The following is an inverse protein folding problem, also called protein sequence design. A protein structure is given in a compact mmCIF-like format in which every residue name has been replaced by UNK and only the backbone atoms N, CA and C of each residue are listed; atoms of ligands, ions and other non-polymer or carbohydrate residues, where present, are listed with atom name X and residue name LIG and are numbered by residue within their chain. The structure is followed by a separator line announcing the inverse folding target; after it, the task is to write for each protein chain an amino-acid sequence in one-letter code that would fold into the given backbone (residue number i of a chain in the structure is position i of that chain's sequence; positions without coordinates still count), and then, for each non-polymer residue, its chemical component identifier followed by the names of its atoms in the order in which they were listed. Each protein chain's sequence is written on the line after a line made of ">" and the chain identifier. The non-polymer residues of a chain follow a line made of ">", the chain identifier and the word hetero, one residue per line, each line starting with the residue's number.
data_IF_413213666538
#
_entry.id   IF_413213666538
#
_cell.length_a   1.000
_cell.length_b   1.000
_cell.length_c   1.000
_cell.angle_alpha   90.00
_cell.angle_beta   90.00
_cell.angle_gamma   90.00
#
_symmetry.space_group_name_H-M   'P 1'
#
loop_
_entity.id
_entity.type
_entity.pdbx_description
1 polymer ?
#
# COMPACT_ATOMS: atom_id res chain seq x y z
N UNK A 1 48.23 -23.76 12.11
CA UNK A 1 47.65 -24.31 10.93
C UNK A 1 46.83 -22.82 10.73
N UNK A 2 47.51 -21.26 9.92
CA UNK A 2 46.67 -20.18 9.88
C UNK A 2 45.56 -20.49 8.97
N UNK A 3 44.29 -19.72 9.88
CA UNK A 3 43.33 -19.72 8.60
C UNK A 3 43.71 -18.16 8.12
N UNK A 4 43.49 -18.56 7.22
CA UNK A 4 43.09 -16.89 6.09
C UNK A 4 42.14 -16.44 6.37
N UNK A 5 42.50 -14.88 6.48
CA UNK A 5 41.13 -13.71 6.32
C UNK A 5 41.20 -13.83 4.69
N UNK A 6 39.31 -13.86 4.42
CA UNK A 6 39.31 -13.38 3.18
C UNK A 6 39.79 -11.64 3.17
N UNK A 7 40.55 -11.52 2.03
CA UNK A 7 40.95 -10.40 1.82
C UNK A 7 39.79 -9.23 1.21
N UNK A 8 39.49 -8.28 1.56
CA UNK A 8 38.49 -7.89 0.81
C UNK A 8 39.13 -7.37 -0.20
N UNK A 9 38.43 -7.27 -1.42
CA UNK A 9 38.74 -7.30 -2.65
C UNK A 9 37.99 -5.33 -2.88
N UNK A 10 38.77 -4.50 -2.55
CA UNK A 10 37.60 -3.29 -2.76
C UNK A 10 38.39 -3.38 -4.68
N UNK A 11 37.29 -3.60 -5.15
CA UNK A 11 37.63 -3.74 -6.73
C UNK A 11 37.42 -1.92 -7.33
N UNK A 12 37.85 -1.14 -6.97
CA UNK A 12 37.69 0.10 -7.65
C UNK A 12 38.25 0.09 -9.36
N UNK A 13 37.26 -0.24 -9.83
CA UNK A 13 37.59 -0.09 -11.75
C UNK A 13 37.37 1.56 -11.97
N UNK A 14 38.31 2.15 -11.49
CA UNK A 14 38.92 3.33 -12.41
C UNK A 14 39.66 2.95 -13.83
N UNK A 15 39.23 2.41 -14.92
CA UNK A 15 39.35 2.23 -16.29
C UNK A 15 39.49 3.56 -16.56
N UNK A 16 39.77 4.76 -16.66
CA UNK A 16 39.85 5.95 -17.57
C UNK A 16 40.30 5.72 -19.03
N UNK A 17 39.76 6.21 -20.43
CA UNK A 17 40.86 7.50 -20.85
C UNK A 17 39.56 8.50 -21.76
N UNK A 18 39.53 9.51 -21.18
CA UNK A 18 39.15 10.72 -21.64
C UNK A 18 38.02 11.14 -22.83
N UNK A 19 36.64 11.09 -22.48
CA UNK A 19 35.81 11.98 -23.03
C UNK A 19 34.65 11.96 -22.00
N UNK A 20 34.72 13.59 -21.46
CA UNK A 20 34.03 14.65 -20.84
C UNK A 20 33.68 13.65 -19.07
N UNK A 21 33.66 14.50 -18.36
CA UNK A 21 33.51 14.28 -16.76
C UNK A 21 32.44 14.16 -16.35
N UNK A 22 32.10 12.29 -15.87
CA UNK A 22 31.13 11.89 -15.40
C UNK A 22 30.95 12.21 -14.11
N UNK A 23 30.90 13.25 -13.52
CA UNK A 23 30.55 13.64 -11.78
C UNK A 23 30.18 12.83 -11.24
N UNK A 24 30.07 11.41 -11.43
CA UNK A 24 29.70 10.34 -10.29
C UNK A 24 30.33 10.39 -9.36
N UNK A 25 29.22 9.86 -8.28
CA UNK A 25 30.00 9.98 -6.90
C UNK A 25 29.37 8.76 -6.07
N UNK A 26 30.34 7.84 -5.60
CA UNK A 26 30.47 6.59 -4.94
C UNK A 26 30.91 6.77 -3.73
N UNK A 27 30.27 6.44 -2.68
CA UNK A 27 30.79 6.46 -1.24
C UNK A 27 30.04 5.37 -0.81
N UNK A 28 31.01 4.09 -0.19
CA UNK A 28 30.95 2.97 0.67
C UNK A 28 31.60 3.00 1.88
N UNK A 29 30.83 2.20 3.00
CA UNK A 29 31.16 2.26 4.09
C UNK A 29 30.88 0.94 4.69
N UNK A 30 31.69 -0.17 5.39
CA UNK A 30 31.84 -1.63 5.78
C UNK A 30 32.06 -1.33 7.18
N UNK A 31 31.50 -1.92 7.91
CA UNK A 31 31.97 -2.05 9.26
C UNK A 31 31.19 -3.86 9.90
N UNK A 32 31.83 -4.58 10.02
CA UNK A 32 31.66 -5.87 10.40
C UNK A 32 32.34 -7.03 9.05
N UNK A 33 31.66 -8.37 9.41
CA UNK A 33 32.08 -9.62 8.32
C UNK A 33 31.10 -10.25 7.41
N UNK A 34 31.58 -10.63 6.41
CA UNK A 34 31.27 -11.06 4.98
C UNK A 34 29.89 -10.28 4.51
N UNK A 35 29.99 -8.97 4.47
CA UNK A 35 29.55 -8.06 4.38
C UNK A 35 29.69 -7.96 2.37
N UNK A 36 28.36 -8.35 1.42
CA UNK A 36 28.90 -8.00 0.37
C UNK A 36 28.20 -6.38 -0.60
N UNK A 37 28.86 -5.92 -1.56
CA UNK A 37 28.04 -4.65 -2.13
C UNK A 37 28.92 -4.82 -3.33
N UNK A 38 27.70 -4.23 -4.14
CA UNK A 38 28.25 -4.16 -5.48
C UNK A 38 27.31 -2.69 -5.96
N UNK A 39 28.34 -1.70 -6.06
CA UNK A 39 27.66 -0.52 -7.05
C UNK A 39 28.17 -0.08 -8.55
N UNK A 40 27.28 -0.09 -9.23
CA UNK A 40 27.30 0.43 -10.67
C UNK A 40 26.33 1.74 -11.29
N UNK A 41 27.38 2.71 -11.69
CA UNK A 41 27.38 4.03 -11.80
C UNK A 41 27.35 3.83 -13.18
N UNK A 42 26.37 4.40 -14.64
CA UNK A 42 26.95 4.63 -15.44
C UNK A 42 25.97 6.06 -15.92
N UNK A 43 26.78 7.07 -16.70
CA UNK A 43 26.17 8.33 -17.25
C UNK A 43 26.65 9.58 -16.13
N UNK A 44 26.07 11.03 -16.29
CA UNK A 44 26.63 11.87 -15.56
C UNK A 44 25.93 12.46 -13.84
N UNK A 45 26.90 12.73 -12.97
CA UNK A 45 26.18 13.21 -12.05
C UNK A 45 25.48 12.50 -10.69
N UNK A 46 25.62 11.27 -11.17
CA UNK A 46 24.97 10.42 -10.03
C UNK A 46 25.47 10.22 -8.90
N UNK A 47 25.05 9.82 -7.69
CA UNK A 47 25.08 9.64 -6.29
C UNK A 47 24.88 8.35 -5.86
N UNK A 48 25.85 7.65 -5.40
CA UNK A 48 25.29 6.42 -4.73
C UNK A 48 26.05 6.28 -3.17
N UNK A 49 25.11 6.67 -2.26
CA UNK A 49 25.96 5.87 -0.79
C UNK A 49 25.38 4.53 -0.18
N UNK A 50 26.38 3.57 0.18
CA UNK A 50 26.46 2.33 0.71
C UNK A 50 27.26 2.14 2.22
N UNK A 51 25.90 1.80 3.25
CA UNK A 51 26.71 1.90 4.73
C UNK A 51 26.28 0.55 4.63
N UNK A 52 26.83 -0.26 5.53
CA UNK A 52 26.84 -1.72 6.30
C UNK A 52 27.12 -1.57 7.67
N UNK A 53 26.90 -1.62 8.17
CA UNK A 53 27.07 -2.21 9.77
C UNK A 53 26.66 -3.48 10.40
N UNK A 54 27.74 -4.49 10.62
CA UNK A 54 27.04 -6.14 10.84
C UNK A 54 27.35 -7.02 10.06
N UNK A 55 27.23 -7.98 10.11
CA UNK A 55 27.37 -9.28 9.24
C UNK A 55 26.53 -9.62 8.03
N UNK A 56 27.40 -10.26 7.32
CA UNK A 56 26.49 -10.83 6.07
C UNK A 56 25.56 -10.36 5.05
N UNK A 57 25.52 -8.60 5.14
CA UNK A 57 24.79 -8.25 4.55
C UNK A 57 24.84 -7.96 2.87
N UNK A 58 23.89 -7.82 2.37
CA UNK A 58 23.70 -7.75 0.56
C UNK A 58 23.68 -6.56 0.10
N UNK A 59 24.54 -5.59 -0.50
CA UNK A 59 23.24 -4.29 -1.20
C UNK A 59 24.18 -4.01 -2.42
N UNK A 60 23.36 -4.20 -3.11
CA UNK A 60 23.79 -3.69 -4.57
C UNK A 60 22.87 -2.63 -5.36
N UNK A 61 23.76 -1.76 -6.07
CA UNK A 61 22.97 -0.41 -6.40
C UNK A 61 23.32 -0.25 -7.80
N UNK A 62 22.70 -0.12 -8.70
CA UNK A 62 22.77 0.30 -10.28
C UNK A 62 22.21 1.29 -10.40
N UNK A 63 22.73 1.94 -11.12
CA UNK A 63 22.34 3.75 -11.74
C UNK A 63 22.72 4.03 -13.01
N UNK A 64 21.55 4.24 -13.48
CA UNK A 64 21.85 4.31 -15.30
C UNK A 64 21.26 5.82 -15.72
N UNK A 65 21.74 7.08 -15.86
CA UNK A 65 21.44 8.74 -16.45
C UNK A 65 22.05 9.42 -15.71
N UNK A 66 21.21 10.46 -15.46
CA UNK A 66 21.59 11.67 -15.12
C UNK A 66 21.26 12.11 -13.69
N UNK A 67 22.92 12.48 -12.50
CA UNK A 67 21.88 12.84 -11.18
C UNK A 67 20.75 12.11 -10.57
N UNK A 68 21.02 10.73 -10.94
CA UNK A 68 20.05 10.32 -9.74
C UNK A 68 20.81 9.71 -8.22
N UNK A 69 19.90 9.58 -7.13
CA UNK A 69 20.84 9.40 -5.90
C UNK A 69 20.41 8.48 -5.33
N UNK A 70 20.97 7.45 -4.81
CA UNK A 70 20.75 6.17 -4.13
C UNK A 70 21.40 6.23 -2.75
N UNK A 71 20.63 5.73 -1.54
CA UNK A 71 21.53 5.41 -0.51
C UNK A 71 20.38 4.18 0.56
N UNK A 72 21.73 3.23 0.94
CA UNK A 72 21.28 2.23 1.56
C UNK A 72 21.83 2.07 3.12
N UNK A 73 21.49 2.15 3.97
CA UNK A 73 21.94 1.92 4.95
C UNK A 73 21.67 0.72 5.69
N UNK A 74 22.50 -0.39 6.13
CA UNK A 74 21.69 -1.75 6.56
C UNK A 74 22.67 -1.92 8.07
N UNK A 75 21.94 -2.56 8.80
CA UNK A 75 22.35 -2.33 10.72
C UNK A 75 22.12 -3.43 10.79
N UNK A 76 22.95 -4.52 11.42
CA UNK A 76 22.54 -5.78 12.30
C UNK A 76 23.11 -7.31 11.59
N UNK A 77 22.59 -8.02 11.24
CA UNK A 77 22.66 -9.43 10.36
C UNK A 77 21.85 -9.87 9.09
N UNK A 78 22.27 -10.04 7.80
CA UNK A 78 21.94 -10.83 6.87
C UNK A 78 20.98 -10.09 5.79
N UNK A 79 21.05 -8.56 6.02
CA UNK A 79 19.66 -7.51 5.25
C UNK A 79 20.36 -7.29 4.22
N UNK A 80 19.22 -7.67 3.07
CA UNK A 80 19.60 -7.63 1.75
C UNK A 80 18.88 -6.32 0.75
N UNK A 81 19.57 -5.38 0.33
CA UNK A 81 19.27 -4.53 -0.63
C UNK A 81 19.72 -4.59 -2.12
N UNK A 82 18.48 -4.71 -2.85
CA UNK A 82 19.04 -4.68 -4.70
C UNK A 82 18.15 -3.60 -4.86
N UNK A 83 18.69 -2.41 -5.33
CA UNK A 83 18.34 -1.38 -6.10
C UNK A 83 18.74 -0.95 -6.94
N UNK A 84 17.74 -0.45 -8.15
CA UNK A 84 17.84 -0.92 -10.05
C UNK A 84 17.05 1.07 -10.19
N UNK A 85 18.28 2.18 -10.69
CA UNK A 85 17.66 3.25 -11.16
C UNK A 85 17.72 3.58 -12.49
N UNK A 86 17.01 3.72 -13.37
CA UNK A 86 17.30 4.12 -14.36
C UNK A 86 16.50 5.14 -15.20
N UNK A 87 17.08 6.39 -16.23
CA UNK A 87 16.49 7.70 -15.81
C UNK A 87 17.17 9.12 -15.11
N UNK A 88 16.34 10.00 -15.14
CA UNK A 88 17.44 11.83 -14.70
C UNK A 88 16.23 11.99 -13.58
N UNK A 89 17.40 12.27 -12.28
CA UNK A 89 16.67 12.62 -11.06
C UNK A 89 16.06 11.99 -9.83
N UNK A 90 16.38 10.49 -10.16
CA UNK A 90 15.47 9.50 -9.68
C UNK A 90 16.46 9.74 -7.93
N UNK A 91 15.57 9.08 -7.11
CA UNK A 91 15.97 9.50 -5.55
C UNK A 91 15.40 7.87 -4.40
N UNK A 92 16.66 7.49 -4.55
CA UNK A 92 16.11 5.87 -3.41
C UNK A 92 16.91 5.83 -2.23
N UNK A 93 16.00 5.70 -1.15
CA UNK A 93 16.80 5.82 0.22
C UNK A 93 16.14 4.60 0.86
N UNK A 94 16.86 3.65 1.17
CA UNK A 94 16.46 2.45 1.74
C UNK A 94 17.45 2.03 3.12
N UNK A 95 16.69 1.93 4.42
CA UNK A 95 17.57 1.95 5.68
C UNK A 95 16.92 0.86 5.88
N UNK A 96 17.54 -0.49 6.56
CA UNK A 96 17.21 -1.62 6.87
C UNK A 96 17.98 -1.99 8.37
N UNK A 97 17.31 -2.13 9.33
CA UNK A 97 17.59 -2.39 10.79
C UNK A 97 17.05 -3.56 11.56
N UNK A 98 17.91 -4.78 11.03
CA UNK A 98 17.64 -6.03 11.93
C UNK A 98 17.72 -6.87 13.01
N UNK A 99 17.25 -7.28 14.01
CA UNK A 99 17.43 -7.69 15.11
C UNK A 99 17.84 -9.01 15.44
N UNK A 100 17.31 -10.18 14.60
CA UNK A 100 16.48 -11.17 14.40
C UNK A 100 16.90 -12.30 12.92
N UNK A 101 16.17 -11.41 12.44
CA UNK A 101 16.08 -12.09 10.88
C UNK A 101 16.29 -10.86 9.46
N UNK A 102 16.74 -11.46 8.59
CA UNK A 102 17.06 -10.89 7.77
C UNK A 102 15.89 -10.10 7.18
N UNK A 103 16.24 -8.66 6.59
CA UNK A 103 15.00 -7.85 5.67
C UNK A 103 15.65 -7.46 3.87
N UNK A 104 14.50 -8.07 3.40
CA UNK A 104 14.87 -7.64 2.50
C UNK A 104 14.32 -6.16 1.24
N UNK A 105 14.69 -5.69 0.45
CA UNK A 105 14.41 -4.67 0.10
C UNK A 105 14.57 -4.73 -1.81
N UNK A 106 13.89 -4.96 -2.62
CA UNK A 106 13.83 -4.71 -3.93
C UNK A 106 13.58 -3.39 -4.80
N UNK A 107 14.41 -2.41 -4.95
CA UNK A 107 13.44 -0.67 -5.59
C UNK A 107 14.13 -1.09 -6.97
N UNK A 108 13.06 -0.80 -7.78
CA UNK A 108 13.35 -0.51 -8.99
C UNK A 108 12.48 1.06 -9.79
N UNK A 109 13.51 1.82 -10.16
CA UNK A 109 13.11 2.84 -10.66
C UNK A 109 13.20 3.52 -12.10
N UNK A 110 12.33 3.92 -12.91
CA UNK A 110 12.20 3.61 -14.60
C UNK A 110 11.65 5.38 -14.44
N UNK A 111 12.59 6.17 -15.22
CA UNK A 111 11.77 7.20 -15.88
C UNK A 111 12.62 8.47 -14.56
N UNK A 112 11.78 9.83 -14.44
CA UNK A 112 12.55 10.79 -13.95
C UNK A 112 12.10 10.98 -12.72
N UNK A 113 12.88 11.64 -11.92
CA UNK A 113 12.02 12.32 -10.76
C UNK A 113 11.92 11.82 -10.13
N UNK A 114 11.52 10.03 -9.95
CA UNK A 114 10.72 9.27 -9.12
C UNK A 114 11.53 9.21 -7.84
N UNK A 115 11.12 9.33 -6.25
CA UNK A 115 11.24 9.18 -5.15
C UNK A 115 10.97 7.58 -4.65
N UNK A 116 11.82 6.82 -4.03
CA UNK A 116 11.49 6.05 -2.76
C UNK A 116 12.04 6.63 -1.53
N UNK A 117 11.37 6.10 -0.77
CA UNK A 117 11.66 6.21 0.62
C UNK A 117 11.21 4.63 1.54
N UNK A 118 12.29 3.77 1.98
CA UNK A 118 11.84 2.69 2.75
C UNK A 118 12.59 2.50 4.09
N UNK A 119 11.81 2.54 5.37
CA UNK A 119 12.14 2.21 6.27
C UNK A 119 11.74 0.75 6.76
N UNK A 120 12.91 -0.17 6.94
CA UNK A 120 12.20 -1.23 7.67
C UNK A 120 13.48 -1.84 8.76
N UNK A 121 12.28 -1.26 10.16
CA UNK A 121 12.64 -1.62 11.33
C UNK A 121 12.38 -2.37 12.43
N UNK A 122 13.12 -3.35 12.62
CA UNK A 122 12.73 -4.24 13.89
C UNK A 122 12.29 -5.89 12.65
N UNK A 123 12.06 -6.57 13.75
CA UNK A 123 10.94 -7.71 13.05
C UNK A 123 12.47 -8.61 12.37
N UNK A 124 11.14 -9.75 12.29
CA UNK A 124 11.78 -11.21 12.03
C UNK A 124 11.11 -11.32 10.32
N UNK A 125 11.78 -10.47 9.47
CA UNK A 125 11.89 -10.43 7.78
C UNK A 125 11.12 -9.76 7.02
N UNK A 126 10.84 -8.62 7.04
CA UNK A 126 10.26 -7.45 6.36
C UNK A 126 10.77 -7.76 5.14
N UNK A 127 9.88 -7.88 3.64
CA UNK A 127 10.37 -7.57 2.58
C UNK A 127 9.50 -6.41 2.13
N UNK A 128 10.07 -5.77 0.92
CA UNK A 128 9.36 -4.63 0.00
C UNK A 128 10.01 -4.81 -1.10
N UNK A 129 8.97 -4.88 -2.05
CA UNK A 129 8.75 -5.17 -3.61
C UNK A 129 8.50 -4.00 -3.99
N UNK A 130 9.23 -2.35 -4.59
CA UNK A 130 8.76 -1.33 -4.99
C UNK A 130 9.13 -1.00 -6.27
N UNK A 131 8.26 -0.96 -7.40
CA UNK A 131 8.40 -0.55 -8.98
C UNK A 131 7.69 0.54 -9.00
N UNK A 132 8.40 1.74 -9.41
CA UNK A 132 8.05 2.98 -10.25
C UNK A 132 8.18 3.01 -11.46
N UNK A 133 6.99 3.39 -12.00
CA UNK A 133 7.83 3.70 -13.61
C UNK A 133 7.22 5.30 -14.17
N UNK A 134 8.05 5.90 -14.70
CA UNK A 134 7.11 7.18 -15.50
C UNK A 134 8.11 8.23 -14.73
N UNK A 135 7.23 9.89 -14.24
CA UNK A 135 7.60 10.94 -13.74
C UNK A 135 7.35 11.04 -12.28
N UNK A 136 7.93 12.00 -11.08
CA UNK A 136 7.49 12.17 -10.12
C UNK A 136 6.47 11.31 -9.37
N UNK A 137 6.53 10.20 -9.15
CA UNK A 137 5.86 9.04 -8.67
C UNK A 137 6.66 9.13 -7.20
N UNK A 138 5.91 9.07 -6.00
CA UNK A 138 6.76 8.55 -4.76
C UNK A 138 6.07 7.66 -3.74
N UNK A 139 6.77 7.04 -3.53
CA UNK A 139 6.70 5.53 -2.66
C UNK A 139 7.22 5.92 -1.18
N UNK A 140 6.45 6.19 -0.04
CA UNK A 140 7.00 6.04 1.39
C UNK A 140 6.46 5.00 2.30
N UNK A 141 7.35 4.27 2.61
CA UNK A 141 7.50 3.03 3.33
C UNK A 141 7.87 2.61 4.13
N UNK A 142 6.74 2.53 5.59
CA UNK A 142 7.46 2.29 6.33
C UNK A 142 7.05 1.03 7.48
N UNK A 143 7.86 -0.43 7.41
CA UNK A 143 7.41 -1.31 8.00
C UNK A 143 8.38 -1.71 9.17
N UNK A 144 7.86 -1.79 10.29
CA UNK A 144 8.50 -2.15 11.48
C UNK A 144 7.85 -2.88 12.38
N UNK A 145 8.56 -3.42 13.43
CA UNK A 145 7.67 -4.81 14.22
C UNK A 145 8.09 -6.17 14.10
N UNK A 146 7.40 -7.12 14.77
CA UNK A 146 7.81 -8.25 14.58
C UNK A 146 6.41 -9.18 13.96
N UNK A 147 7.21 -9.80 12.71
CA UNK A 147 6.02 -10.61 11.37
C UNK A 147 6.04 -11.02 10.44
N UNK A 148 7.30 -10.40 10.03
CA UNK A 148 7.55 -10.60 8.61
C UNK A 148 6.63 -9.85 7.68
N UNK A 149 6.37 -8.34 7.64
CA UNK A 149 5.82 -7.85 6.84
C UNK A 149 6.14 -7.69 5.48
N UNK A 150 4.95 -7.84 4.62
CA UNK A 150 5.30 -8.20 2.90
C UNK A 150 4.34 -6.69 2.66
N UNK A 151 5.30 -6.06 1.63
CA UNK A 151 4.72 -5.02 0.26
C UNK A 151 5.17 -5.08 -0.79
N UNK A 152 4.32 -5.06 -1.77
CA UNK A 152 4.47 -5.19 -3.12
C UNK A 152 4.17 -3.85 -3.61
N UNK A 153 4.36 -2.82 -4.55
CA UNK A 153 4.13 -1.95 -4.85
C UNK A 153 4.46 -1.39 -6.03
N UNK A 154 3.57 -1.83 -7.20
CA UNK A 154 3.76 -1.07 -8.73
C UNK A 154 3.40 -0.31 -8.90
N UNK A 155 3.48 0.77 -9.59
CA UNK A 155 3.33 2.16 -9.56
C UNK A 155 3.43 2.90 -11.34
N UNK A 156 2.51 2.98 -12.08
CA UNK A 156 3.01 3.38 -13.39
C UNK A 156 2.09 4.41 -13.91
N UNK A 157 3.00 6.15 -14.46
CA UNK A 157 2.59 6.69 -14.96
C UNK A 157 3.35 8.01 -14.02
N UNK A 158 2.50 9.09 -14.16
CA UNK A 158 2.69 10.29 -13.60
C UNK A 158 2.22 10.88 -12.47
N UNK A 159 3.20 11.21 -11.28
CA UNK A 159 2.95 11.88 -10.50
C UNK A 159 2.04 10.74 -9.05
N UNK A 160 2.33 10.00 -9.45
CA UNK A 160 0.93 8.77 -8.06
C UNK A 160 2.21 9.01 -7.04
N UNK A 161 1.37 8.65 -5.82
CA UNK A 161 1.96 8.50 -4.63
C UNK A 161 1.20 7.26 -3.63
N UNK A 162 2.41 6.71 -3.43
CA UNK A 162 2.09 5.42 -2.15
C UNK A 162 2.37 5.86 -1.16
N UNK A 163 1.81 5.63 -0.19
CA UNK A 163 1.90 5.86 1.67
C UNK A 163 1.72 4.83 2.62
N UNK A 164 2.95 4.20 2.82
CA UNK A 164 2.49 2.71 3.55
C UNK A 164 2.89 2.50 4.79
N UNK A 165 2.16 2.39 5.65
CA UNK A 165 2.81 1.98 7.23
C UNK A 165 2.44 0.15 7.48
N UNK A 166 3.11 -0.43 7.60
CA UNK A 166 2.75 -1.35 8.15
C UNK A 166 3.92 -2.21 9.56
N UNK A 167 2.44 -2.86 10.53
CA UNK A 167 3.40 -3.61 11.62
C UNK A 167 3.00 -4.78 11.86
N UNK A 168 3.90 -5.81 12.51
CA UNK A 168 3.28 -7.05 13.03
C UNK A 168 2.98 -7.91 11.56
N UNK A 169 3.37 -8.22 10.85
CA UNK A 169 3.17 -9.55 10.22
C UNK A 169 2.00 -8.83 8.63
N UNK A 170 1.75 -7.81 8.62
CA UNK A 170 0.87 -7.29 7.40
C UNK A 170 1.50 -7.79 6.43
N UNK A 171 0.24 -7.91 5.43
CA UNK A 171 0.92 -7.91 4.22
C UNK A 171 -0.42 -7.13 3.29
N UNK A 172 0.72 -6.48 2.05
CA UNK A 172 -0.29 -5.48 0.86
C UNK A 172 0.34 -5.58 -0.16
N UNK A 173 -0.65 -5.74 -1.15
CA UNK A 173 -0.27 -5.32 -2.82
C UNK A 173 -1.08 -4.19 -3.26
N UNK A 174 -0.39 -3.26 -3.80
CA UNK A 174 -0.69 -1.87 -3.56
C UNK A 174 -0.25 -1.24 -5.45
N UNK A 175 -1.35 -1.41 -6.37
CA UNK A 175 -1.61 -1.05 -7.94
C UNK A 175 -1.65 0.32 -8.18
N UNK A 176 -0.83 0.80 -8.54
CA UNK A 176 -1.28 2.36 -9.50
C UNK A 176 -1.00 2.12 -11.13
N UNK A 177 -1.75 2.34 -11.49
CA UNK A 177 -1.82 2.98 -13.21
C UNK A 177 -2.81 4.02 -13.50
N UNK A 178 -1.36 5.34 -14.19
CA UNK A 178 -2.40 6.36 -14.65
C UNK A 178 -1.61 7.42 -13.91
N UNK A 179 -2.30 8.93 -13.84
CA UNK A 179 -1.32 9.52 -13.27
C UNK A 179 -2.10 10.53 -12.42
N UNK A 180 -1.31 11.06 -11.19
CA UNK A 180 -1.54 11.47 -10.24
C UNK A 180 -2.83 11.18 -8.66
N UNK A 181 -2.69 10.02 -9.07
CA UNK A 181 -3.08 8.41 -7.90
C UNK A 181 -2.80 8.46 -6.87
N UNK A 182 -3.41 8.60 -5.22
CA UNK A 182 -2.51 8.52 -4.07
C UNK A 182 -3.41 7.06 -3.37
N UNK A 183 -2.37 6.67 -2.96
CA UNK A 183 -2.97 5.04 -2.09
C UNK A 183 -2.02 5.78 -0.70
N UNK A 184 -2.96 6.04 0.51
CA UNK A 184 -2.69 6.27 2.06
C UNK A 184 -3.22 4.59 2.36
N UNK A 185 -1.92 3.85 2.80
CA UNK A 185 -2.28 2.47 3.87
C UNK A 185 -1.59 2.55 4.72
N UNK A 186 -2.50 2.55 6.08
CA UNK A 186 -2.04 2.07 7.73
C UNK A 186 -2.25 0.81 8.12
N UNK A 187 -1.64 -0.05 8.06
CA UNK A 187 -2.11 -1.81 8.64
C UNK A 187 -1.21 -1.22 9.84
N UNK A 188 -1.65 -1.28 11.20
CA UNK A 188 -1.28 -0.95 12.42
C UNK A 188 -1.80 -2.36 13.47
N UNK A 189 -2.27 -3.45 13.09
CA UNK A 189 -2.66 -4.15 13.65
C UNK A 189 -2.33 -5.61 14.12
N UNK A 190 -2.40 -6.50 15.27
CA UNK A 190 -1.75 -7.14 15.81
C UNK A 190 -0.91 -8.35 15.13
N UNK A 191 -0.54 -9.22 15.90
CA UNK A 191 0.48 -10.12 15.25
C UNK A 191 -0.04 -11.36 14.35
N UNK A 192 -1.19 -11.18 14.10
CA UNK A 192 -2.11 -12.63 12.82
C UNK A 192 -2.30 -11.88 12.00
N UNK A 193 -1.54 -10.84 11.02
CA UNK A 193 -1.73 -10.76 9.70
C UNK A 193 -3.20 -10.13 9.53
N UNK A 194 -2.81 -9.32 8.29
CA UNK A 194 -3.80 -8.50 7.60
C UNK A 194 -3.70 -8.18 6.05
N UNK A 195 -4.40 -8.10 5.13
CA UNK A 195 -4.10 -8.40 4.08
C UNK A 195 -5.14 -6.95 3.18
N UNK A 196 -4.04 -6.43 2.25
CA UNK A 196 -4.37 -5.33 1.66
C UNK A 196 -4.47 -4.96 0.49
N UNK A 197 -5.25 -5.55 -0.81
CA UNK A 197 -5.01 -5.21 -2.12
C UNK A 197 -5.62 -4.11 -2.36
N UNK A 198 -4.88 -3.19 -3.30
CA UNK A 198 -5.50 -1.54 -3.53
C UNK A 198 -5.01 -1.66 -4.78
N UNK A 199 -6.05 -1.38 -5.72
CA UNK A 199 -5.93 -1.13 -7.19
C UNK A 199 -6.31 -0.16 -7.67
N UNK A 200 -5.76 1.36 -8.57
CA UNK A 200 -6.45 2.23 -9.12
C UNK A 200 -5.80 2.00 -10.56
N UNK A 201 -6.88 2.57 -11.21
CA UNK A 201 -6.58 2.43 -12.96
C UNK A 201 -7.50 3.87 -13.48
N UNK A 202 -6.89 4.82 -13.67
CA UNK A 202 -7.08 5.79 -14.25
C UNK A 202 -6.44 6.93 -13.31
N UNK A 203 -7.15 8.62 -13.47
CA UNK A 203 -6.47 9.41 -12.77
C UNK A 203 -6.95 10.35 -11.76
N UNK A 204 -6.16 10.84 -11.18
CA UNK A 204 -6.60 11.13 -9.65
C UNK A 204 -7.74 10.70 -8.40
N UNK A 205 -7.10 9.23 -8.75
CA UNK A 205 -7.99 8.40 -7.43
C UNK A 205 -7.33 8.45 -6.20
N UNK A 206 -7.78 8.42 -5.16
CA UNK A 206 -7.62 8.45 -3.79
C UNK A 206 -8.36 7.59 -2.95
N UNK A 207 -7.11 6.61 -2.82
CA UNK A 207 -7.32 5.43 -1.40
C UNK A 207 -6.88 5.68 -0.18
N UNK A 208 -7.85 5.26 0.81
CA UNK A 208 -7.03 6.06 2.41
C UNK A 208 -7.81 4.53 3.09
N UNK A 209 -6.96 3.82 3.23
CA UNK A 209 -7.08 2.22 4.10
C UNK A 209 -6.49 2.46 5.25
N UNK A 210 -7.38 2.27 6.35
CA UNK A 210 -6.70 1.58 8.15
C UNK A 210 -6.82 0.99 8.25
N UNK A 211 -6.58 -0.11 8.26
CA UNK A 211 -6.66 -1.74 8.83
C UNK A 211 -5.93 -1.52 10.58
N UNK A 212 -6.90 -1.69 11.12
CA UNK A 212 -6.19 -1.94 12.79
C UNK A 212 -7.05 -3.74 13.48
N UNK A 213 -6.23 -4.48 13.38
CA UNK A 213 -6.80 -5.90 14.21
C UNK A 213 -6.23 -5.47 15.94
N UNK A 214 -7.16 -6.10 16.15
CA UNK A 214 -6.79 -6.08 17.93
C UNK A 214 -6.00 -7.39 18.22
N UNK A 215 -7.18 -8.59 19.22
CA UNK A 215 -6.99 -9.70 19.65
C UNK A 215 -6.67 -10.41 18.79
N UNK A 216 -7.58 -10.27 18.10
CA UNK A 216 -8.46 -11.38 16.86
C UNK A 216 -7.62 -10.98 15.62
N UNK A 217 -7.12 -12.26 14.61
CA UNK A 217 -6.31 -12.52 13.63
C UNK A 217 -7.86 -12.01 12.46
N UNK A 218 -6.63 -11.61 11.04
CA UNK A 218 -6.94 -11.36 9.79
C UNK A 218 -8.23 -10.44 9.06
N UNK A 219 -8.07 -9.00 8.78
CA UNK A 219 -8.88 -8.27 8.45
C UNK A 219 -8.26 -8.45 7.02
N UNK A 220 -9.39 -8.49 6.25
CA UNK A 220 -9.11 -8.22 4.35
C UNK A 220 -9.57 -6.74 3.65
N UNK A 221 -8.94 -6.26 2.77
CA UNK A 221 -9.76 -4.85 1.92
C UNK A 221 -8.96 -5.24 0.74
N UNK A 222 -10.21 -5.59 0.00
CA UNK A 222 -9.75 -5.20 -1.31
C UNK A 222 -10.44 -4.19 -2.36
N UNK A 223 -10.02 -3.28 -2.86
CA UNK A 223 -10.38 -2.20 -3.31
C UNK A 223 -10.45 -1.96 -4.50
N UNK A 224 -10.73 -2.02 -5.60
CA UNK A 224 -10.89 -1.01 -6.74
C UNK A 224 -11.31 -0.10 -7.59
N UNK A 225 -10.82 0.66 -8.03
CA UNK A 225 -11.39 2.12 -8.39
C UNK A 225 -10.74 2.06 -9.77
N UNK A 226 -11.40 1.91 -10.37
CA UNK A 226 -11.47 2.25 -12.36
C UNK A 226 -12.43 3.97 -12.64
N UNK A 227 -11.81 4.54 -13.40
CA UNK A 227 -11.87 5.64 -13.87
C UNK A 227 -10.92 7.05 -12.97
N UNK A 228 -11.75 8.17 -12.95
CA UNK A 228 -11.10 9.21 -12.97
C UNK A 228 -11.55 9.62 -11.58
N UNK A 229 -10.74 10.28 -10.73
CA UNK A 229 -11.17 11.19 -9.07
C UNK A 229 -12.04 10.50 -8.69
N UNK A 230 -12.07 9.06 -8.51
CA UNK A 230 -13.02 7.87 -7.70
C UNK A 230 -12.09 8.46 -6.15
N UNK A 231 -12.61 8.47 -4.97
CA UNK A 231 -12.13 8.43 -3.62
C UNK A 231 -12.67 7.36 -2.51
N UNK A 232 -12.45 6.59 -2.10
CA UNK A 232 -12.25 5.72 -1.26
C UNK A 232 -11.76 6.15 0.35
N UNK A 233 -12.30 5.76 1.27
CA UNK A 233 -11.44 5.90 2.67
C UNK A 233 -12.33 4.52 3.55
N UNK A 234 -11.67 3.87 3.90
CA UNK A 234 -12.25 2.31 4.47
C UNK A 234 -10.93 2.57 5.71
N UNK A 235 -11.89 2.38 6.83
CA UNK A 235 -10.92 1.67 8.61
C UNK A 235 -11.94 0.93 8.70
N UNK A 236 -11.56 0.12 8.76
CA UNK A 236 -11.40 -1.99 9.81
C UNK A 236 -10.65 -1.79 10.82
N UNK A 237 -11.49 -1.62 11.54
CA UNK A 237 -11.30 -1.90 12.78
C UNK A 237 -11.12 -3.33 13.50
N UNK A 238 -12.42 -4.15 13.17
CA UNK A 238 -12.35 -5.12 14.21
C UNK A 238 -12.20 -6.69 13.59
N UNK A 239 -11.85 -7.46 14.08
CA UNK A 239 -11.22 -8.92 13.69
C UNK A 239 -11.70 -9.63 12.49
N UNK A 240 -11.51 -10.68 11.78
CA UNK A 240 -11.73 -11.36 10.92
C UNK A 240 -13.22 -11.03 10.02
N UNK A 241 -13.06 -9.46 9.60
CA UNK A 241 -13.71 -8.53 8.55
C UNK A 241 -12.95 -8.62 7.65
N UNK A 242 -14.15 -8.25 6.39
CA UNK A 242 -13.95 -8.11 5.19
C UNK A 242 -14.93 -7.10 4.29
N UNK A 243 -13.48 -6.22 3.29
CA UNK A 243 -14.37 -5.38 2.71
C UNK A 243 -13.60 -5.84 1.21
N UNK A 244 -14.56 -5.47 0.01
CA UNK A 244 -14.28 -5.80 -1.42
C UNK A 244 -15.71 -5.05 -1.73
N UNK A 245 -14.48 -3.70 -2.27
CA UNK A 245 -15.48 -2.60 -3.00
C UNK A 245 -14.89 -2.22 -4.61
N UNK A 246 -16.19 -2.05 -5.23
CA UNK A 246 -15.29 -1.46 -6.64
C UNK A 246 -15.97 -0.44 -7.07
N UNK A 247 -15.06 1.07 -7.38
CA UNK A 247 -15.64 1.77 -8.15
C UNK A 247 -15.46 1.97 -9.41
N UNK A 248 -16.47 1.70 -10.23
CA UNK A 248 -16.32 2.43 -11.99
C UNK A 248 -16.76 3.37 -12.29
N UNK A 249 -16.47 4.30 -13.20
CA UNK A 249 -16.56 5.21 -14.02
C UNK A 249 -15.61 6.69 -12.76
N UNK A 250 -16.36 7.82 -12.55
CA UNK A 250 -15.57 9.10 -12.41
C UNK A 250 -16.53 9.76 -11.16
N UNK A 251 -15.54 10.26 -9.87
CA UNK A 251 -15.89 10.86 -8.88
C UNK A 251 -16.89 10.33 -8.05
N UNK A 252 -16.68 9.19 -7.98
CA UNK A 252 -17.75 8.22 -7.27
C UNK A 252 -16.99 8.13 -5.70
N UNK A 253 -17.90 8.60 -4.59
CA UNK A 253 -17.06 8.40 -3.19
C UNK A 253 -17.47 7.11 -2.09
N UNK A 254 -16.26 6.45 -1.55
CA UNK A 254 -17.31 5.20 -0.70
C UNK A 254 -16.35 6.02 0.24
N UNK A 255 -17.24 5.87 1.37
CA UNK A 255 -16.65 5.63 2.86
C UNK A 255 -17.28 4.71 3.35
N UNK A 256 -16.21 3.86 4.10
CA UNK A 256 -16.69 2.70 4.53
C UNK A 256 -16.11 2.62 6.62
N UNK A 257 -17.05 2.85 7.26
CA UNK A 257 -16.45 2.05 9.04
C UNK A 257 -16.47 1.18 9.41
N UNK A 258 -16.06 0.01 9.52
CA UNK A 258 -16.42 -1.26 10.06
C UNK A 258 -15.80 -1.70 11.11
N UNK A 259 -16.12 -1.29 12.30
CA UNK A 259 -15.83 -1.63 13.71
C UNK A 259 -16.20 -3.33 13.88
N UNK A 260 -16.82 -3.80 13.31
CA UNK A 260 -17.42 -4.91 13.31
C UNK A 260 -16.38 -6.60 13.57
N UNK A 261 -16.93 -7.47 14.11
CA UNK A 261 -16.01 -8.37 13.73
C UNK A 261 -16.92 -9.47 13.46
N UNK A 262 -15.85 -10.33 12.05
CA UNK A 262 -16.65 -11.17 11.22
C UNK A 262 -17.31 -10.37 10.58
N UNK A 263 -17.63 -9.09 10.37
CA UNK A 263 -18.48 -8.51 9.10
C UNK A 263 -18.01 -8.40 8.03
N UNK A 264 -18.59 -8.52 7.00
CA UNK A 264 -18.56 -8.52 5.19
C UNK A 264 -19.34 -7.35 4.80
N UNK A 265 -18.47 -6.15 3.75
CA UNK A 265 -19.16 -5.74 3.37
C UNK A 265 -18.41 -5.78 1.32
N UNK A 266 -19.61 -6.10 0.75
CA UNK A 266 -19.38 -6.29 -0.64
C UNK A 266 -19.97 -4.95 -1.55
N UNK A 267 -19.41 -4.23 -2.43
CA UNK A 267 -20.11 -3.94 -3.04
C UNK A 267 -19.55 -3.34 -4.21
N UNK A 268 -20.31 -2.50 -5.68
CA UNK A 268 -20.00 -1.80 -6.29
C UNK A 268 -20.43 -0.73 -6.16
N UNK A 269 -19.99 0.40 -6.91
CA UNK A 269 -20.63 1.88 -7.65
C UNK A 269 -20.07 1.98 -8.93
N UNK A 270 -20.58 1.86 -10.08
CA UNK A 270 -20.97 2.02 -11.75
C UNK A 270 -21.41 3.10 -11.97
N UNK A 271 -20.63 4.01 -12.50
CA UNK A 271 -21.37 5.27 -13.14
C UNK A 271 -20.83 6.71 -12.26
N UNK A 272 -21.12 7.78 -12.42
CA UNK A 272 -20.52 8.98 -11.74
C UNK A 272 -21.09 10.03 -10.46
N UNK A 273 -20.24 10.10 -10.31
CA UNK A 273 -21.13 10.94 -8.37
C UNK A 273 -21.69 10.09 -7.89
N UNK A 274 -21.49 9.13 -7.70
CA UNK A 274 -22.50 8.15 -6.58
C UNK A 274 -21.81 7.95 -5.54
N UNK A 275 -22.55 8.39 -4.31
CA UNK A 275 -22.11 8.23 -2.89
C UNK A 275 -22.18 7.05 -1.83
N UNK A 276 -21.69 6.08 -1.58
CA UNK A 276 -21.74 5.32 -0.60
C UNK A 276 -20.76 5.00 0.92
N UNK A 277 -21.99 5.40 1.58
CA UNK A 277 -21.25 5.98 2.65
C UNK A 277 -22.04 4.09 3.69
N UNK A 278 -20.87 3.37 4.62
CA UNK A 278 -21.10 1.92 5.48
C UNK A 278 -20.74 2.18 6.74
N UNK A 279 -21.58 2.26 7.99
CA UNK A 279 -21.07 1.98 8.79
C UNK A 279 -21.52 0.50 9.49
N UNK A 280 -20.93 -0.20 9.88
CA UNK A 280 -20.82 -1.69 10.64
C UNK A 280 -19.84 -1.75 12.14
N UNK A 281 -20.74 -2.05 13.00
CA UNK A 281 -20.38 -1.51 14.23
C UNK A 281 -20.97 -3.27 15.07
N UNK A 282 -20.37 -4.10 15.29
CA UNK A 282 -21.14 -5.08 15.54
C UNK A 282 -20.38 -6.67 14.80
N UNK A 283 -21.13 -7.99 15.65
CA UNK A 283 -20.72 -9.60 15.25
C UNK A 283 -21.41 -9.94 13.87
N UNK A 284 -21.31 -10.65 13.14
CA UNK A 284 -21.71 -10.96 11.83
C UNK A 284 -22.74 -10.19 11.22
N UNK A 285 -22.34 -9.20 10.91
CA UNK A 285 -22.98 -8.09 9.68
C UNK A 285 -22.64 -8.40 8.62
N UNK A 286 -23.83 -8.23 7.49
CA UNK A 286 -23.73 -8.19 5.80
C UNK A 286 -24.08 -6.99 5.31
N UNK A 287 -23.45 -6.12 4.44
CA UNK A 287 -23.81 -5.56 3.48
C UNK A 287 -23.78 -5.67 2.09
N UNK A 288 -24.46 -5.90 1.43
CA UNK A 288 -24.26 -6.10 -0.31
C UNK A 288 -24.96 -4.57 -0.82
N UNK A 289 -23.98 -4.05 -1.52
CA UNK A 289 -23.83 -2.64 -2.05
C UNK A 289 -23.90 -2.51 -3.66
N UNK A 290 -25.31 -2.32 -4.13
CA UNK A 290 -25.14 -2.03 -5.80
C UNK A 290 -25.59 -1.07 -6.15
N UNK A 291 -24.85 -0.02 -6.74
CA UNK A 291 -24.97 1.44 -7.10
C UNK A 291 -25.05 1.46 -8.59
N UNK A 292 -26.18 1.84 -9.56
CA UNK A 292 -25.80 1.63 -11.18
C UNK A 292 -26.15 3.06 -12.00
N UNK A 293 -25.24 3.70 -12.15
CA UNK A 293 -26.03 5.12 -12.71
C UNK A 293 -25.19 5.77 -12.16
N UNK A 294 -25.41 7.06 -12.45
CA UNK A 294 -25.45 8.44 -11.63
C UNK A 294 -25.68 9.49 -10.41
N UNK A 295 -25.06 9.45 -9.69
CA UNK A 295 -25.72 10.55 -8.82
C UNK A 295 -26.53 10.12 -7.56
N UNK A 296 -26.36 8.32 -7.65
CA UNK A 296 -26.70 7.80 -6.41
C UNK A 296 -26.34 7.91 -5.15
N UNK A 297 -26.98 7.78 -3.99
CA UNK A 297 -26.69 8.42 -2.69
C UNK A 297 -27.20 7.21 -2.02
N UNK A 298 -25.67 6.08 -1.11
CA UNK A 298 -26.72 5.02 -0.39
C UNK A 298 -25.97 5.25 1.08
N UNK A 299 -26.80 5.32 1.90
CA UNK A 299 -26.45 5.74 3.46
C UNK A 299 -26.70 4.12 4.36
N UNK A 300 -25.83 3.57 4.71
CA UNK A 300 -25.99 2.48 5.61
C UNK A 300 -25.52 2.28 7.19
N UNK A 301 -26.02 2.45 7.65
CA UNK A 301 -25.76 2.19 9.25
C UNK A 301 -26.78 0.99 9.88
N UNK A 302 -26.10 -0.07 10.66
CA UNK A 302 -26.03 -1.16 10.98
C UNK A 302 -25.41 -1.00 12.76
N UNK A 303 -26.55 -1.54 13.41
CA UNK A 303 -26.23 -1.74 14.65
C UNK A 303 -27.23 -2.47 15.18
N UNK A 304 -26.79 -3.97 16.16
CA UNK A 304 -27.70 -5.06 16.65
C UNK A 304 -27.13 -6.47 16.35
N UNK A 305 -27.24 -7.68 16.41
CA UNK A 305 -26.84 -8.91 16.24
C UNK A 305 -27.23 -9.24 14.76
N UNK A 306 -26.63 -9.95 13.90
CA UNK A 306 -27.48 -10.78 12.79
C UNK A 306 -27.84 -9.47 11.47
N UNK A 307 -27.50 -8.16 11.23
CA UNK A 307 -28.31 -7.69 10.27
C UNK A 307 -27.41 -7.60 8.82
N UNK A 308 -28.47 -8.03 8.36
CA UNK A 308 -28.35 -8.00 6.29
C UNK A 308 -28.25 -6.77 5.73
N UNK A 309 -27.92 -6.40 5.31
CA UNK A 309 -29.06 -5.08 4.05
C UNK A 309 -28.23 -5.31 2.71
N UNK A 310 -29.18 -5.52 2.15
CA UNK A 310 -29.36 -5.61 0.74
C UNK A 310 -29.59 -3.76 -0.21
N UNK A 311 -28.62 -3.65 -0.45
CA UNK A 311 -29.13 -2.17 -1.87
C UNK A 311 -28.93 -2.46 -2.88
N UNK A 312 -30.04 -2.58 -4.22
CA UNK A 312 -29.74 -2.12 -5.30
C UNK A 312 -30.28 -0.56 -5.85
N UNK A 313 -29.59 0.32 -6.29
CA UNK A 313 -30.13 1.11 -7.09
C UNK A 313 -30.06 1.20 -8.31
N UNK A 314 -30.71 1.49 -9.19
CA UNK A 314 -30.10 1.46 -10.89
C UNK A 314 -31.51 2.97 -11.13
N UNK A 315 -30.03 4.04 -12.30
CA UNK A 315 -30.55 5.00 -12.63
C UNK A 315 -30.18 6.12 -12.07
N UNK A 316 -30.39 7.12 -12.01
CA UNK A 316 -29.79 8.66 -11.50
C UNK A 316 -30.19 9.16 -10.33
N UNK A 317 -29.51 9.76 -9.34
CA UNK A 317 -29.32 10.54 -8.28
C UNK A 317 -31.11 9.59 -7.35
N UNK A 318 -30.94 8.51 -6.94
CA UNK A 318 -31.76 7.67 -5.98
C UNK A 318 -31.04 7.60 -4.62
N UNK A 319 -31.60 7.40 -4.03
CA UNK A 319 -31.24 7.56 -2.36
C UNK A 319 -31.65 6.58 -1.38
N UNK A 320 -31.05 5.76 -0.82
CA UNK A 320 -30.94 5.21 0.07
C UNK A 320 -30.69 5.55 1.11
N UNK A 321 -31.33 5.32 2.61
CA UNK A 321 -31.21 5.38 3.49
C UNK A 321 -31.43 3.91 4.67
N UNK A 322 -30.68 3.32 4.98
CA UNK A 322 -30.79 2.50 5.91
C UNK A 322 -30.09 2.37 7.04
N UNK A 323 -31.34 2.16 8.26
CA UNK A 323 -30.62 2.32 9.89
C UNK A 323 -31.57 0.97 10.22
N UNK A 324 -30.46 0.49 10.69
CA UNK A 324 -30.73 -1.00 11.85
C UNK A 324 -30.25 -0.66 13.01
N UNK A 325 -30.94 -1.17 13.99
CA UNK A 325 -30.60 -0.76 15.51
C UNK A 325 -31.81 -2.26 16.02
N UNK A 326 -30.84 -2.90 16.60
CA UNK A 326 -31.59 -3.85 17.47
C UNK A 326 -30.81 -3.73 19.07
N UNK A 327 -32.12 -3.94 20.03
CA UNK A 327 -31.74 -4.46 21.61
C UNK A 327 -31.04 -5.50 21.42
N UNK A 328 -30.08 -6.01 22.17
CA UNK A 328 -29.15 -7.48 22.31
C UNK A 328 -29.70 -8.69 22.23
N UNK A 329 -31.28 -8.84 22.11
CA UNK A 329 -31.32 -10.15 22.23
C UNK A 329 -32.76 -10.60 20.71
N UNK A 330 -32.72 -9.88 19.62
CA UNK A 330 -33.95 -10.06 18.46
C UNK A 330 -32.73 -10.44 17.48
N UNK A 331 -32.98 -11.81 16.94
CA UNK A 331 -32.48 -11.87 15.94
C UNK A 331 -33.61 -11.86 14.50
N UNK A 332 -32.68 -11.49 13.51
CA UNK A 332 -33.14 -11.52 11.97
C UNK A 332 -33.27 -10.12 11.81
N UNK A 333 -32.22 -9.20 11.41
CA UNK A 333 -32.26 -7.96 10.91
C UNK A 333 -32.36 -8.33 9.34
N UNK A 334 -33.49 -8.10 8.26
CA UNK A 334 -33.04 -8.38 7.01
C UNK A 334 -33.56 -6.56 6.25
N UNK A 335 -32.78 -5.84 5.67
CA UNK A 335 -33.31 -5.04 4.89
C UNK A 335 -33.18 -4.71 3.44
N UNK A 336 -33.82 -5.23 2.32
CA UNK A 336 -33.84 -5.00 0.88
C UNK A 336 -34.26 -4.00 0.47
N UNK A 337 -33.65 -3.00 -0.31
CA UNK A 337 -34.05 -2.05 -0.94
C UNK A 337 -33.84 -1.98 -2.60
N UNK A 338 -34.56 -2.04 -3.22
CA UNK A 338 -34.38 -2.33 -4.73
C UNK A 338 -35.48 -0.51 -5.50
N UNK A 339 -34.34 0.58 -5.65
CA UNK A 339 -34.67 1.18 -6.54
C UNK A 339 -34.50 1.38 -7.75
N UNK A 340 -35.55 1.46 -8.94
CA UNK A 340 -35.24 1.91 -10.47
C UNK A 340 -35.94 3.20 -11.08
N UNK A 341 -35.05 3.91 -11.39
CA UNK A 341 -35.65 5.70 -11.95
C UNK A 341 -34.08 6.87 -11.33
N UNK A 342 -35.02 7.66 -11.54
CA UNK A 342 -34.84 8.55 -11.26
C UNK A 342 -35.68 9.45 -9.92
N UNK A 343 -34.40 10.15 -9.40
CA UNK A 343 -34.73 10.46 -7.96
C UNK A 343 -35.87 10.08 -6.87
N UNK A 344 -35.32 8.24 -6.95
CA UNK A 344 -36.13 7.88 -5.40
C UNK A 344 -35.65 8.08 -4.26
N UNK A 345 -37.04 7.89 -3.61
CA UNK A 345 -36.23 7.81 -1.88
C UNK A 345 -36.60 6.94 -1.16
N UNK A 346 -36.02 6.20 -0.28
CA UNK A 346 -36.24 5.19 0.15
C UNK A 346 -35.53 5.46 1.82
N UNK A 347 -36.10 5.10 2.76
CA UNK A 347 -35.41 4.98 4.23
C UNK A 347 -36.25 3.57 4.77
N UNK A 348 -35.10 3.11 5.47
CA UNK A 348 -35.49 1.87 6.24
C UNK A 348 -35.02 1.77 7.54
N UNK A 349 -36.01 2.46 8.48
CA UNK A 349 -35.48 2.61 10.27
C UNK A 349 -35.74 1.04 10.41
N UNK A 350 -35.37 0.24 11.43
CA UNK A 350 -35.72 -0.70 11.82
C UNK A 350 -35.17 -0.47 13.23
N UNK A 351 -35.97 -0.90 14.05
CA UNK A 351 -35.64 -0.47 15.75
C UNK A 351 -35.88 -1.85 16.04
#
# INVERSE_FOLDING_TARGET
>A
MFKLKPLVVALLMLSGSYALAANNTATQTQDGNYNETTLEQTGEGNTATQTQEGNEHRSAITQNGATNAAETTQLGLGNTVDLYQTGDINVAQVYQQSFDLEHSATVTQLGDTNTVVLYQQGGNGAVATLYQEGSNNTHNVEQNGYGGNELTARTVGNGNALNAIQRHGMQADAIQTGDNNVINLDQTGGSSGGTATIQQNGNENLASVTQSSGRYPATSVALAQEGDTNTATINQNGGFSTVDFAQQGNNNDLTIDQLSISGTITGRSTGNDNVAAITQDLYFARVDLVQEGDGNLATIDQSGNNSLAAVSQIGFSNQVAITQATPVDVNGNSATVLQNGTGNIARITQQ
#
